data_IF_429229266603
#
_entry.id   IF_429229266603
#
_cell.length_a   1.000
_cell.length_b   1.000
_cell.length_c   1.000
_cell.angle_alpha   90.00
_cell.angle_beta   90.00
_cell.angle_gamma   90.00
#
_symmetry.space_group_name_H-M   'P 1'
#
loop_
_entity.id
_entity.type
_entity.pdbx_description
1 polymer ?
#
# COMPACT_ATOMS: atom_id res chain seq x y z
N UNK A 1 -5.67 -26.05 13.67
CA UNK A 1 -5.99 -24.67 13.51
C UNK A 1 -5.13 -24.30 14.53
N UNK A 2 -4.19 -23.32 14.83
CA UNK A 2 -3.59 -23.00 15.23
C UNK A 2 -3.44 -22.09 16.63
N UNK A 3 -4.84 -21.07 15.95
CA UNK A 3 -5.74 -20.23 17.04
C UNK A 3 -6.91 -20.15 16.40
N UNK A 4 -7.97 -19.71 17.14
CA UNK A 4 -9.06 -19.22 16.31
C UNK A 4 -9.54 -17.73 17.42
N UNK A 5 -9.62 -16.94 16.59
CA UNK A 5 -9.73 -15.63 16.80
C UNK A 5 -11.40 -15.05 16.98
N UNK A 6 -12.24 -16.02 17.19
CA UNK A 6 -13.65 -16.25 17.85
C UNK A 6 -13.79 -16.46 19.11
N UNK A 7 -12.83 -17.25 19.65
CA UNK A 7 -12.53 -17.48 20.87
C UNK A 7 -10.98 -17.19 21.51
N UNK A 8 -10.49 -15.96 21.04
CA UNK A 8 -9.46 -15.71 21.64
C UNK A 8 -9.84 -14.30 22.88
N UNK A 9 -9.52 -14.36 23.62
CA UNK A 9 -9.04 -13.34 25.07
C UNK A 9 -9.47 -11.88 24.22
N UNK A 10 -10.27 -10.93 25.18
CA UNK A 10 -10.32 -9.76 24.57
C UNK A 10 -9.16 -8.78 24.40
N UNK A 11 -8.44 -9.02 24.94
CA UNK A 11 -6.94 -7.98 24.75
C UNK A 11 -6.25 -8.11 23.26
N UNK A 12 -6.44 -9.81 22.94
CA UNK A 12 -5.88 -10.38 21.70
C UNK A 12 -7.16 -9.50 20.55
N UNK A 13 -8.50 -9.51 20.53
CA UNK A 13 -9.15 -9.23 19.74
C UNK A 13 -9.04 -7.55 19.50
N UNK A 14 -8.63 -6.69 20.67
CA UNK A 14 -8.23 -5.42 21.07
C UNK A 14 -6.76 -5.54 20.21
N UNK A 15 -6.27 -5.58 20.06
CA UNK A 15 -5.14 -5.66 19.47
C UNK A 15 -5.08 -5.67 18.18
N UNK A 16 -5.89 -6.94 17.67
CA UNK A 16 -6.17 -7.03 15.94
C UNK A 16 -6.85 -5.76 15.67
N UNK A 17 -7.74 -5.51 16.61
CA UNK A 17 -8.53 -4.16 15.89
C UNK A 17 -7.89 -3.14 16.17
N UNK A 18 -7.11 -2.66 16.76
CA UNK A 18 -6.08 -1.64 16.93
C UNK A 18 -5.18 -1.71 15.41
N UNK A 19 -4.67 -2.56 15.49
CA UNK A 19 -3.70 -2.90 14.04
C UNK A 19 -4.25 -3.22 12.89
N UNK A 20 -5.76 -3.64 12.69
CA UNK A 20 -6.27 -3.32 11.60
C UNK A 20 -6.76 -1.83 11.23
N UNK A 21 -7.32 -1.28 12.49
CA UNK A 21 -7.59 0.46 12.32
C UNK A 21 -6.34 1.14 11.62
N UNK A 22 -5.13 0.75 12.13
CA UNK A 22 -4.15 1.80 11.95
C UNK A 22 -3.72 1.54 10.60
N UNK A 23 -3.85 0.14 9.97
CA UNK A 23 -3.62 -0.32 8.21
C UNK A 23 -4.50 0.23 7.78
N UNK A 24 -5.93 0.28 8.01
CA UNK A 24 -6.97 0.91 7.20
C UNK A 24 -6.59 2.60 7.11
N UNK A 25 -6.21 3.03 8.69
CA UNK A 25 -5.81 4.47 8.16
C UNK A 25 -4.55 4.71 7.44
N UNK A 26 -3.94 3.73 6.75
CA UNK A 26 -2.51 3.65 6.11
C UNK A 26 -2.99 3.40 4.48
N UNK A 27 -3.85 2.81 4.36
CA UNK A 27 -4.48 2.92 3.33
C UNK A 27 -5.03 3.57 2.98
N UNK A 28 -5.93 4.47 3.60
CA UNK A 28 -6.95 5.77 2.93
C UNK A 28 -5.68 6.58 2.18
N UNK A 29 -4.88 6.95 3.35
CA UNK A 29 -3.75 7.60 2.96
C UNK A 29 -3.04 7.67 1.89
N UNK A 30 -2.66 6.14 1.66
CA UNK A 30 -1.58 5.63 0.51
C UNK A 30 -2.89 6.10 -0.91
N UNK A 31 -4.42 5.35 -1.16
CA UNK A 31 -5.19 5.98 -1.72
C UNK A 31 -5.27 7.24 -2.21
N UNK A 32 -5.64 8.38 -1.37
CA UNK A 32 -5.34 9.75 -0.88
C UNK A 32 -4.15 10.12 -1.73
N UNK A 33 -3.62 10.40 -1.39
CA UNK A 33 -1.47 10.54 -2.22
C UNK A 33 -1.44 9.80 -3.73
N UNK A 34 -1.99 8.47 -4.28
CA UNK A 34 -2.33 8.05 -5.18
C UNK A 34 -3.23 9.02 -6.06
N UNK A 35 -4.51 9.58 -5.48
CA UNK A 35 -5.62 10.17 -6.21
C UNK A 35 -5.11 11.45 -6.65
N UNK A 36 -3.50 12.05 -5.30
CA UNK A 36 -3.21 13.80 -5.78
C UNK A 36 -2.24 13.63 -7.23
N UNK A 37 -1.16 12.74 -6.92
CA UNK A 37 -0.29 12.63 -7.88
C UNK A 37 -0.67 11.67 -9.04
N UNK A 38 -1.42 10.47 -9.27
CA UNK A 38 -1.11 10.02 -10.22
C UNK A 38 -3.21 9.79 -10.68
N UNK A 39 -3.50 10.07 -10.10
CA UNK A 39 -5.86 9.97 -10.28
C UNK A 39 -6.24 9.01 -10.76
N UNK A 40 -5.22 8.00 -10.16
CA UNK A 40 -6.11 6.44 -10.02
C UNK A 40 -5.74 6.01 -11.70
N UNK A 41 -5.52 6.77 -12.89
CA UNK A 41 -5.27 6.22 -14.25
C UNK A 41 -3.54 5.77 -14.55
N UNK A 42 -3.73 4.61 -15.68
CA UNK A 42 -2.71 4.23 -15.90
C UNK A 42 -1.72 5.32 -16.55
N UNK A 43 -2.02 6.19 -17.21
CA UNK A 43 -1.70 7.43 -17.86
C UNK A 43 -1.06 8.26 -16.80
N UNK A 44 -1.30 8.68 -15.54
CA UNK A 44 -1.25 9.76 -14.15
C UNK A 44 -0.23 8.53 -13.78
N UNK A 45 -0.10 7.52 -13.59
CA UNK A 45 1.21 6.66 -13.00
C UNK A 45 2.05 6.50 -13.93
N UNK A 46 2.09 6.05 -15.43
CA UNK A 46 3.20 6.32 -16.35
C UNK A 46 3.77 7.41 -16.44
N UNK A 47 3.05 8.99 -16.23
CA UNK A 47 3.90 9.69 -15.94
C UNK A 47 4.42 10.24 -14.76
N UNK A 48 4.37 9.74 -13.33
CA UNK A 48 4.95 9.58 -12.35
C UNK A 48 5.95 9.03 -12.44
N UNK A 49 6.34 7.85 -13.44
CA UNK A 49 7.48 7.05 -12.99
C UNK A 49 8.82 7.59 -14.87
N UNK A 50 7.83 7.67 -15.82
CA UNK A 50 8.62 8.11 -17.13
C UNK A 50 9.13 9.59 -17.31
N UNK A 51 8.77 10.22 -16.23
CA UNK A 51 9.21 11.78 -15.96
C UNK A 51 10.37 11.75 -15.68
N UNK A 52 11.38 13.03 -16.35
CA UNK A 52 11.91 13.76 -16.55
C UNK A 52 12.91 13.22 -14.76
N UNK A 53 14.37 12.93 -14.69
CA UNK A 53 14.64 12.68 -13.39
C UNK A 53 14.85 14.12 -13.22
N UNK A 54 14.05 14.25 -11.79
CA UNK A 54 14.29 15.85 -11.03
C UNK A 54 15.94 15.69 -10.45
N UNK A 55 16.14 17.04 -11.66
CA UNK A 55 17.87 17.50 -10.89
C UNK A 55 17.62 18.38 -9.86
N UNK A 56 17.80 17.17 -8.55
CA UNK A 56 18.34 17.69 -7.62
C UNK A 56 19.67 17.84 -7.82
N UNK A 57 20.60 18.67 -9.03
CA UNK A 57 21.79 17.96 -8.51
C UNK A 57 22.60 19.26 -7.72
N UNK A 58 22.75 19.05 -6.38
CA UNK A 58 23.38 19.72 -5.37
C UNK A 58 24.37 20.74 -6.16
N UNK A 59 24.20 21.81 -5.58
CA UNK A 59 24.25 23.22 -6.25
C UNK A 59 25.75 22.99 -5.98
N UNK A 60 26.98 22.95 -6.99
CA UNK A 60 28.12 23.53 -6.87
C UNK A 60 28.27 24.48 -5.43
N UNK A 61 29.23 24.24 -4.85
CA UNK A 61 29.96 25.21 -4.41
C UNK A 61 29.85 27.13 -4.44
N UNK A 62 29.50 26.91 -5.56
CA UNK A 62 29.56 28.30 -6.73
C UNK A 62 28.50 28.83 -6.94
N UNK A 63 27.55 28.19 -6.85
CA UNK A 63 26.17 28.40 -6.70
C UNK A 63 25.73 29.71 -6.07
N UNK A 64 25.01 30.56 -6.65
CA UNK A 64 24.23 31.93 -6.01
C UNK A 64 22.69 31.66 -5.73
N UNK A 65 22.24 31.52 -4.72
CA UNK A 65 20.97 31.21 -4.04
C UNK A 65 20.11 32.73 -4.57
N UNK A 66 19.55 32.71 -5.88
CA UNK A 66 18.49 33.53 -6.71
C UNK A 66 16.97 33.41 -5.94
N UNK A 67 16.85 34.04 -4.90
CA UNK A 67 15.83 34.13 -4.35
C UNK A 67 14.65 34.37 -5.41
N UNK A 68 13.71 34.17 -5.93
CA UNK A 68 12.80 34.96 -6.53
C UNK A 68 11.97 34.62 -6.04
N UNK A 69 10.44 35.88 -5.87
CA UNK A 69 9.12 36.01 -5.14
C UNK A 69 8.39 35.21 -6.24
N UNK A 70 8.10 33.81 -5.58
CA UNK A 70 6.61 33.45 -6.04
C UNK A 70 5.88 33.71 -5.66
N UNK A 71 4.98 33.90 -6.43
CA UNK A 71 3.33 34.30 -6.24
C UNK A 71 2.10 32.64 -5.98
N UNK A 72 1.68 32.72 -5.15
CA UNK A 72 0.39 31.74 -4.31
C UNK A 72 -0.11 30.85 -5.49
N UNK A 73 0.02 31.78 -6.82
CA UNK A 73 -0.87 31.12 -8.31
C UNK A 73 0.42 30.09 -8.83
N UNK A 74 1.62 30.45 -9.03
CA UNK A 74 2.80 29.80 -9.30
C UNK A 74 2.75 28.11 -8.71
N UNK A 75 2.70 28.23 -7.36
CA UNK A 75 2.47 27.19 -6.38
C UNK A 75 1.03 25.97 -6.94
N UNK A 76 0.01 26.67 -7.30
CA UNK A 76 -1.17 25.97 -8.01
C UNK A 76 -0.87 25.29 -9.06
N UNK A 77 -0.06 25.68 -9.73
CA UNK A 77 0.28 24.80 -11.15
C UNK A 77 0.67 23.32 -10.37
N UNK A 78 -0.10 22.62 -10.96
CA UNK A 78 -0.08 21.13 -10.84
C UNK A 78 1.44 20.52 -11.26
N UNK A 79 2.16 20.57 -10.59
CA UNK A 79 3.64 19.59 -10.53
C UNK A 79 3.26 18.42 -11.04
N UNK A 80 3.59 17.86 -11.77
CA UNK A 80 3.53 16.50 -12.10
C UNK A 80 4.60 15.81 -11.45
N UNK A 81 3.93 14.89 -9.93
CA UNK A 81 5.17 14.49 -9.43
C UNK A 81 5.57 13.16 -9.96
N UNK A 82 6.82 13.42 -10.01
CA UNK A 82 8.14 12.91 -10.77
C UNK A 82 8.83 11.79 -9.88
N UNK A 83 9.30 10.52 -9.83
CA UNK A 83 9.66 9.63 -9.37
C UNK A 83 11.06 9.66 -9.60
N UNK A 84 12.11 9.73 -9.91
CA UNK A 84 13.32 9.47 -10.12
C UNK A 84 13.52 7.96 -10.07
N UNK A 85 15.10 7.52 -10.17
CA UNK A 85 15.60 5.85 -10.17
C UNK A 85 15.92 5.88 -8.77
N UNK A 86 16.56 7.04 -8.02
CA UNK A 86 17.04 7.06 -6.67
C UNK A 86 16.06 6.99 -5.51
N UNK A 87 14.91 7.64 -6.14
CA UNK A 87 13.61 7.75 -5.37
C UNK A 87 13.24 6.56 -5.43
N UNK A 88 12.84 5.90 -6.68
CA UNK A 88 12.27 4.38 -6.78
C UNK A 88 13.22 3.34 -5.98
N UNK A 89 13.98 3.32 -5.74
CA UNK A 89 15.35 1.98 -5.29
C UNK A 89 14.87 2.82 -3.77
N UNK A 90 15.26 4.03 -3.01
CA UNK A 90 14.79 4.51 -1.59
C UNK A 90 13.17 4.18 -1.00
N UNK A 91 12.10 4.06 -2.02
CA UNK A 91 10.99 3.67 -1.67
C UNK A 91 10.80 2.36 -1.97
N UNK A 92 11.63 1.32 -3.04
CA UNK A 92 11.77 0.29 -3.23
C UNK A 92 12.12 -0.37 -1.57
N UNK A 93 13.41 0.12 -1.25
CA UNK A 93 13.80 -0.57 -0.08
C UNK A 93 13.47 0.05 1.19
N UNK A 94 12.84 0.32 1.37
CA UNK A 94 11.91 1.02 2.31
C UNK A 94 10.49 0.20 2.53
N UNK A 95 10.28 0.56 1.42
CA UNK A 95 8.29 0.02 1.36
C UNK A 95 8.53 -1.35 1.00
N UNK A 96 9.28 -2.18 0.01
CA UNK A 96 9.06 -3.84 -0.24
C UNK A 96 9.24 -4.06 1.54
N UNK A 97 10.21 -4.32 2.15
CA UNK A 97 10.31 -5.25 4.03
C UNK A 97 9.10 -4.69 4.62
N UNK A 98 8.29 -3.55 4.58
CA UNK A 98 7.52 -3.12 5.74
C UNK A 98 6.30 -3.61 4.88
N UNK A 99 5.85 -3.59 3.95
CA UNK A 99 4.70 -4.69 3.02
C UNK A 99 5.04 -6.15 3.66
N UNK A 100 6.14 -6.65 3.30
CA UNK A 100 6.18 -7.89 3.44
C UNK A 100 6.12 -8.11 5.50
N UNK A 101 6.36 -7.09 6.24
CA UNK A 101 5.51 -7.05 8.10
C UNK A 101 4.28 -6.99 7.90
N UNK A 102 3.71 -6.31 7.01
CA UNK A 102 2.12 -5.94 6.75
C UNK A 102 1.53 -7.45 6.55
N UNK A 103 2.27 -7.85 5.26
CA UNK A 103 1.54 -8.96 4.86
C UNK A 103 1.56 -10.00 5.86
N UNK A 104 2.65 -10.34 6.72
CA UNK A 104 2.76 -11.44 7.51
C UNK A 104 1.83 -11.17 8.76
N UNK A 105 1.94 -9.63 9.05
CA UNK A 105 0.67 -9.40 10.42
C UNK A 105 -0.60 -9.76 9.99
N UNK A 106 -1.21 -9.33 9.15
CA UNK A 106 -2.64 -9.99 8.17
C UNK A 106 -2.56 -11.25 7.94
N UNK A 107 -1.35 -11.93 7.32
CA UNK A 107 -1.53 -13.48 7.09
C UNK A 107 -1.54 -14.21 8.65
N UNK A 108 -0.87 -13.79 9.85
CA UNK A 108 -1.60 -14.16 11.42
C UNK A 108 -3.16 -14.01 11.17
N UNK A 109 -3.69 -12.88 11.15
CA UNK A 109 -4.85 -12.51 11.56
C UNK A 109 -5.77 -13.79 10.71
N UNK A 110 -5.34 -14.24 9.27
CA UNK A 110 -5.71 -14.84 8.29
C UNK A 110 -5.67 -16.64 9.01
N UNK A 111 -5.14 -16.83 9.45
CA UNK A 111 -4.43 -18.19 9.91
C UNK A 111 -5.52 -18.37 11.18
N UNK A 112 -5.83 -17.53 12.11
CA UNK A 112 -6.88 -17.14 13.33
C UNK A 112 -8.31 -17.20 12.66
N UNK A 113 -8.82 -17.07 11.10
CA UNK A 113 -10.14 -16.98 10.79
C UNK A 113 -10.69 -18.29 10.62
N UNK A 114 -11.65 -18.70 11.05
CA UNK A 114 -12.53 -19.70 10.63
C UNK A 114 -12.90 -19.42 8.91
N UNK A 115 -11.64 -20.14 8.32
CA UNK A 115 -11.99 -20.27 6.77
C UNK A 115 -11.66 -21.45 6.60
N UNK A 116 -11.79 -21.99 4.94
CA UNK A 116 -12.11 -23.03 4.38
C UNK A 116 -10.06 -23.11 4.15
N UNK A 117 -9.19 -23.95 4.43
CA UNK A 117 -7.84 -24.04 4.14
C UNK A 117 -7.50 -23.67 2.44
N UNK A 118 -7.78 -23.46 1.51
CA UNK A 118 -8.04 -22.87 0.24
C UNK A 118 -7.74 -21.52 0.04
N UNK A 119 -8.82 -20.92 0.65
CA UNK A 119 -9.09 -19.60 1.20
C UNK A 119 -8.49 -19.08 1.40
N UNK A 120 -8.14 -19.37 3.10
CA UNK A 120 -6.78 -19.06 4.00
C UNK A 120 -5.78 -18.82 2.82
N UNK A 121 -5.17 -19.57 2.08
CA UNK A 121 -3.71 -19.54 1.47
C UNK A 121 -4.03 -18.90 0.43
N UNK A 122 -5.22 -18.60 -0.49
CA UNK A 122 -4.90 -18.12 -1.34
C UNK A 122 -5.22 -15.94 -0.59
N UNK A 123 -5.89 -16.18 -0.15
CA UNK A 123 -5.40 -14.88 1.11
C UNK A 123 -4.61 -14.30 1.57
N UNK A 124 -3.61 -15.08 2.15
CA UNK A 124 -1.90 -15.28 2.12
C UNK A 124 -1.48 -15.27 1.17
N UNK A 125 -1.54 -15.69 0.28
CA UNK A 125 -0.87 -15.83 -1.29
C UNK A 125 -1.10 -13.78 -1.97
N UNK A 126 -2.44 -12.92 -1.70
CA UNK A 126 -2.72 -12.35 -2.62
C UNK A 126 -2.15 -11.45 -1.61
N UNK A 127 -2.10 -11.08 -0.30
CA UNK A 127 -1.49 -10.18 0.47
C UNK A 127 0.35 -10.25 -0.03
N UNK A 128 0.79 -10.93 -0.16
CA UNK A 128 2.19 -11.25 -0.10
C UNK A 128 2.53 -10.80 -1.86
N UNK A 129 1.61 -11.09 -2.73
CA UNK A 129 1.38 -10.67 -4.65
C UNK A 129 1.34 -9.39 -4.65
N UNK A 130 0.58 -8.86 -4.28
CA UNK A 130 0.00 -7.66 -4.12
C UNK A 130 1.24 -6.66 -4.10
N UNK A 131 1.92 -6.71 -2.96
CA UNK A 131 2.95 -5.35 -3.08
C UNK A 131 4.07 -5.77 -4.23
N UNK A 132 4.46 -6.88 -4.36
CA UNK A 132 5.41 -7.39 -5.41
C UNK A 132 4.69 -6.97 -6.95
N UNK A 133 3.49 -6.98 -6.97
CA UNK A 133 2.94 -6.66 -8.19
C UNK A 133 2.87 -5.06 -8.69
N UNK A 134 2.87 -4.55 -7.44
CA UNK A 134 2.89 -3.09 -7.63
C UNK A 134 4.37 -2.45 -7.79
N UNK A 135 4.95 -2.68 -6.81
CA UNK A 135 6.49 -2.58 -7.01
C UNK A 135 7.03 -2.92 -8.46
N UNK A 136 6.57 -4.02 -8.95
CA UNK A 136 7.12 -4.52 -9.91
C UNK A 136 6.79 -3.85 -10.99
N UNK A 137 5.23 -3.10 -11.25
CA UNK A 137 4.70 -2.54 -12.56
C UNK A 137 5.14 -1.08 -12.10
N UNK A 138 5.65 -0.70 -11.06
CA UNK A 138 6.32 0.53 -11.08
C UNK A 138 7.93 0.58 -12.00
N UNK A 139 9.17 -0.31 -12.01
CA UNK A 139 9.73 -0.92 -12.38
C UNK A 139 9.65 -1.01 -13.59
N UNK A 140 8.85 -1.69 -13.81
CA UNK A 140 8.73 -2.06 -15.44
C UNK A 140 8.20 -1.20 -16.31
N UNK A 141 7.63 0.35 -15.66
CA UNK A 141 6.77 1.50 -16.20
C UNK A 141 7.97 2.17 -16.05
N UNK A 142 9.15 2.28 -15.51
CA UNK A 142 9.84 3.14 -15.74
C UNK A 142 11.04 2.95 -16.73
N UNK A 143 11.10 1.34 -16.95
CA UNK A 143 12.54 0.87 -18.07
C UNK A 143 12.11 -0.32 -18.61
N UNK A 144 10.69 0.05 -18.92
CA UNK A 144 10.20 -1.58 -19.89
C UNK A 144 9.04 -0.74 -21.22
N UNK A 145 8.32 -0.54 -20.12
CA UNK A 145 7.03 -0.03 -20.63
C UNK A 145 5.47 0.89 -20.29
N UNK A 146 5.66 2.04 -20.63
CA UNK A 146 4.48 2.92 -19.61
C UNK A 146 2.93 1.82 -19.78
N UNK A 147 2.78 1.12 -20.22
CA UNK A 147 1.62 -0.13 -20.38
C UNK A 147 1.80 -0.54 -19.10
N UNK A 148 2.63 -0.70 -18.08
CA UNK A 148 2.73 -1.25 -17.12
C UNK A 148 2.39 -0.60 -16.24
N UNK A 149 2.36 0.41 -16.00
CA UNK A 149 1.84 1.12 -15.10
C UNK A 149 0.33 0.30 -14.51
N UNK A 150 -0.61 -0.49 -15.00
CA UNK A 150 -1.93 -1.11 -14.98
C UNK A 150 -1.36 -2.03 -14.20
N UNK A 151 0.02 -2.92 -14.02
CA UNK A 151 0.47 -3.70 -12.94
C UNK A 151 0.50 -3.27 -11.69
N UNK A 152 0.72 -1.64 -11.38
CA UNK A 152 0.99 -1.07 -10.22
C UNK A 152 -0.34 -0.98 -10.13
N UNK A 153 -1.18 -0.18 -10.55
CA UNK A 153 -2.87 -0.09 -10.47
C UNK A 153 -3.48 -1.56 -10.06
N UNK A 154 -2.99 -2.65 -10.72
CA UNK A 154 -3.48 -3.76 -9.99
C UNK A 154 -2.92 -3.90 -9.15
N UNK A 155 -1.93 -4.17 -8.66
CA UNK A 155 -1.19 -4.43 -7.55
C UNK A 155 -1.74 -3.90 -6.28
N UNK A 156 -2.00 -2.28 -6.09
CA UNK A 156 -2.20 -0.83 -5.37
C UNK A 156 -3.58 -1.76 -5.26
N UNK A 157 -5.01 -1.94 -6.13
CA UNK A 157 -6.09 -2.60 -6.16
C UNK A 157 -6.27 -3.80 -5.23
N UNK A 158 -5.38 -4.74 -5.46
CA UNK A 158 -5.05 -6.19 -5.12
C UNK A 158 -4.55 -5.82 -3.52
N UNK A 159 -3.98 -5.08 -2.97
CA UNK A 159 -3.64 -4.46 -1.42
C UNK A 159 -4.30 -4.16 -0.87
N UNK A 160 -5.02 -2.71 -1.22
CA UNK A 160 -6.27 -2.54 -0.45
C UNK A 160 -7.45 -3.69 -0.47
N UNK A 161 -8.09 -4.22 -1.35
CA UNK A 161 -9.27 -5.13 -1.44
C UNK A 161 -8.79 -6.41 -0.44
N UNK A 162 -7.52 -7.14 -0.63
CA UNK A 162 -6.80 -7.69 0.40
C UNK A 162 -6.96 -7.55 1.66
N UNK A 163 -6.71 -6.39 2.29
CA UNK A 163 -6.64 -5.38 3.82
C UNK A 163 -8.18 -5.57 4.11
N UNK A 164 -9.33 -5.03 3.17
CA UNK A 164 -10.96 -4.58 3.25
C UNK A 164 -11.54 -6.19 3.77
N UNK A 165 -10.98 -7.04 2.85
CA UNK A 165 -11.44 -8.83 3.07
C UNK A 165 -11.43 -8.74 4.57
N UNK A 166 -9.81 -9.22 4.88
CA UNK A 166 -9.23 -9.77 5.84
C UNK A 166 -9.45 -8.64 7.10
N UNK A 167 -9.91 -7.69 6.97
CA UNK A 167 -10.20 -6.86 8.06
C UNK A 167 -11.94 -6.71 8.33
N UNK A 168 -12.44 -7.13 7.50
CA UNK A 168 -14.13 -7.13 7.54
C UNK A 168 -14.42 -8.92 7.88
N UNK A 169 -13.77 -9.71 7.83
CA UNK A 169 -14.21 -11.30 8.12
C UNK A 169 -12.94 -10.90 9.28
N UNK A 170 -11.94 -10.33 9.64
CA UNK A 170 -11.78 -10.40 11.24
C UNK A 170 -12.47 -9.77 12.30
N UNK A 171 -13.41 -8.55 11.93
CA UNK A 171 -13.88 -7.86 12.67
C UNK A 171 -15.41 -8.47 12.78
N UNK A 172 -16.14 -9.28 12.00
CA UNK A 172 -17.01 -10.07 11.98
C UNK A 172 -16.90 -11.37 12.78
N UNK A 173 -15.40 -11.67 12.58
CA UNK A 173 -16.01 -13.22 13.78
C UNK A 173 -15.39 -12.43 15.24
N UNK A 174 -14.29 -11.84 15.20
CA UNK A 174 -14.42 -11.07 16.52
C UNK A 174 -15.50 -10.76 17.25
N UNK A 175 -16.29 -9.85 16.42
CA UNK A 175 -17.28 -9.41 17.57
C UNK A 175 -18.66 -9.49 17.01
N UNK A 176 -19.10 -10.34 15.78
CA UNK A 176 -20.49 -10.35 15.54
C UNK A 176 -20.74 -11.97 15.34
N UNK A 177 -19.71 -12.67 15.33
CA UNK A 177 -20.15 -14.18 15.22
C UNK A 177 -20.26 -13.88 16.89
N UNK A 178 -21.61 -14.37 16.69
CA UNK A 178 -22.64 -14.97 18.14
C UNK A 178 -21.61 -16.19 18.48
N UNK A 179 -21.55 -16.17 20.28
CA UNK A 179 -21.34 -17.03 21.28
C UNK A 179 -21.61 -18.36 20.92
N UNK A 180 -21.58 -19.33 19.97
CA UNK A 180 -22.14 -20.56 20.09
C UNK A 180 -22.86 -20.85 21.43
N UNK A 181 -24.25 -20.90 20.95
CA UNK A 181 -25.05 -21.86 22.57
C UNK A 181 -24.02 -22.59 22.85
N UNK A 182 -23.80 -23.26 23.91
CA UNK A 182 -23.64 -24.43 24.68
C UNK A 182 -24.59 -25.53 24.36
N UNK A 183 -23.89 -26.27 23.53
CA UNK A 183 -24.95 -27.83 23.20
C UNK A 183 -23.94 -28.82 23.17
#
# INVERSE_FOLDING_TARGET
>A
MLYDLRHADARIKWLVTCLLATFGLSYVFGALMVSLYAGFTPQGVAATYRGREMSMPMPPETTMVLEHPMSVAEFAKPEIHTVDTNLLIQDTHVHVPMYGMIAAALSLVVVGLSLERRWAFGLITVLFAAPWLDFAGMWLTKFASPRFAIVTLAGGWAMGAGYLVVAALAVRQMWFSARGVDR
#
